data_IF_690055350098
#
_entry.id   IF_690055350098
#
_cell.length_a   1.000
_cell.length_b   1.000
_cell.length_c   1.000
_cell.angle_alpha   90.00
_cell.angle_beta   90.00
_cell.angle_gamma   90.00
#
_symmetry.space_group_name_H-M   'P 1'
#
loop_
_entity.id
_entity.type
_entity.pdbx_description
1 polymer ?
#
# COMPACT_ATOMS: atom_id res chain seq x y z
N UNK A 1 -22.37 -2.08 10.66
CA UNK A 1 -22.63 -3.12 9.43
C UNK A 1 -21.81 -4.45 9.78
N UNK A 2 -22.98 -5.57 9.01
CA UNK A 2 -22.19 -7.05 9.48
C UNK A 2 -21.55 -7.35 8.27
N UNK A 3 -19.81 -7.47 8.48
CA UNK A 3 -19.15 -8.47 6.81
C UNK A 3 -19.83 -9.65 6.74
N UNK A 4 -20.52 -10.05 5.43
CA UNK A 4 -20.83 -10.85 5.32
C UNK A 4 -19.16 -11.84 4.01
N UNK A 5 -20.48 -12.97 4.10
CA UNK A 5 -19.14 -14.41 3.75
C UNK A 5 -18.65 -13.62 2.24
N UNK A 6 -18.88 -12.73 1.09
CA UNK A 6 -18.32 -12.02 -0.09
C UNK A 6 -17.40 -11.24 0.89
N UNK A 7 -17.65 -10.37 1.16
CA UNK A 7 -17.06 -9.54 2.08
C UNK A 7 -15.33 -9.97 2.87
N UNK A 8 -16.06 -10.98 3.43
CA UNK A 8 -14.61 -11.73 4.23
C UNK A 8 -13.78 -12.37 3.05
N UNK A 9 -14.06 -13.38 1.92
CA UNK A 9 -13.29 -13.72 0.82
C UNK A 9 -12.77 -12.12 0.57
N UNK A 10 -12.94 -11.45 -0.03
CA UNK A 10 -12.20 -10.33 -0.82
C UNK A 10 -11.23 -9.95 0.10
N UNK A 11 -11.55 -9.68 1.26
CA UNK A 11 -10.46 -9.47 2.69
C UNK A 11 -9.54 -10.11 2.91
N UNK A 12 -9.39 -11.75 2.41
CA UNK A 12 -8.60 -12.52 2.75
C UNK A 12 -7.80 -12.28 1.42
N UNK A 13 -8.24 -12.35 0.40
CA UNK A 13 -7.93 -12.19 -1.16
C UNK A 13 -6.98 -11.02 -1.15
N UNK A 14 -7.42 -10.11 -0.97
CA UNK A 14 -6.65 -8.98 -1.11
C UNK A 14 -5.36 -8.90 -0.37
N UNK A 15 -5.38 -9.21 1.03
CA UNK A 15 -4.51 -9.27 2.23
C UNK A 15 -3.72 -10.53 1.61
N UNK A 16 -3.76 -11.72 1.60
CA UNK A 16 -2.91 -12.53 0.62
C UNK A 16 -2.33 -12.06 -0.33
N UNK A 17 -2.66 -11.81 -1.35
CA UNK A 17 -1.92 -10.73 -2.64
C UNK A 17 -1.59 -9.83 -2.39
N UNK A 18 -1.51 -9.12 -1.47
CA UNK A 18 -0.90 -7.93 -0.74
C UNK A 18 0.78 -8.66 -0.18
N UNK A 19 0.31 -9.74 0.58
CA UNK A 19 1.50 -10.00 1.09
C UNK A 19 2.54 -11.09 -0.32
N UNK A 20 1.91 -11.48 -0.44
CA UNK A 20 2.86 -12.43 -1.94
C UNK A 20 3.37 -11.23 -2.39
N UNK A 21 2.88 -10.30 -3.21
CA UNK A 21 3.40 -9.04 -3.57
C UNK A 21 4.60 -8.81 -2.66
N UNK A 22 4.96 -8.40 -1.38
CA UNK A 22 5.82 -8.11 -0.86
C UNK A 22 7.57 -9.12 -1.15
N UNK A 23 6.94 -10.36 -2.00
CA UNK A 23 8.31 -10.92 -1.72
C UNK A 23 8.97 -10.99 -3.38
N UNK A 24 7.86 -10.22 -4.23
CA UNK A 24 8.19 -9.71 -5.21
C UNK A 24 8.94 -8.43 -5.26
N UNK A 25 10.02 -8.49 -5.53
CA UNK A 25 10.72 -7.20 -4.95
C UNK A 25 12.08 -7.20 -5.89
N UNK A 26 12.44 -5.56 -5.94
CA UNK A 26 13.64 -5.10 -6.66
C UNK A 26 14.05 -4.72 -5.32
N UNK A 27 15.58 -4.99 -5.14
CA UNK A 27 16.50 -4.54 -4.11
C UNK A 27 17.06 -3.26 -4.38
N UNK A 28 16.28 -2.26 -4.62
CA UNK A 28 17.18 -0.88 -4.98
C UNK A 28 16.93 0.01 -3.59
N UNK A 29 17.98 0.54 -3.39
CA UNK A 29 18.13 1.58 -1.90
C UNK A 29 17.54 0.22 -0.66
N UNK A 30 17.76 1.59 0.48
CA UNK A 30 17.32 0.88 1.96
C UNK A 30 15.73 0.26 2.33
N UNK A 31 15.06 0.70 0.96
CA UNK A 31 13.76 0.00 0.93
C UNK A 31 13.67 -0.64 -0.29
N UNK A 32 12.86 -2.06 -0.32
CA UNK A 32 12.83 -2.43 -1.83
C UNK A 32 11.52 -2.15 -2.79
N UNK A 33 11.62 -1.97 -3.77
CA UNK A 33 10.18 -1.35 -4.79
C UNK A 33 9.65 -2.97 -5.10
N UNK A 34 8.48 -3.24 -4.45
CA UNK A 34 7.61 -4.57 -3.89
C UNK A 34 6.43 -3.82 -5.14
N UNK A 35 5.57 -5.42 -5.49
CA UNK A 35 4.22 -5.15 -6.15
C UNK A 35 3.05 -5.12 -4.74
N UNK A 36 3.03 -4.95 -3.49
CA UNK A 36 2.76 -4.42 -2.79
C UNK A 36 1.86 -3.51 -3.43
N UNK A 37 2.27 -2.33 -3.19
CA UNK A 37 1.55 -1.31 -3.53
C UNK A 37 0.60 -1.35 -4.63
N UNK A 38 1.00 -2.19 -5.67
CA UNK A 38 -0.32 -2.67 -6.62
C UNK A 38 -1.45 -3.22 -5.77
N UNK A 39 -1.22 -4.16 -4.94
CA UNK A 39 -2.60 -4.56 -4.48
C UNK A 39 -3.10 -3.40 -3.64
N UNK A 40 -2.41 -2.77 -2.78
CA UNK A 40 -2.92 -2.07 -2.01
C UNK A 40 -3.61 -1.13 -2.78
N UNK A 41 -3.18 -0.37 -3.98
CA UNK A 41 -4.57 0.56 -4.86
C UNK A 41 -5.48 -0.39 -5.39
N UNK A 42 -4.98 -1.65 -5.56
CA UNK A 42 -6.53 -2.46 -5.84
C UNK A 42 -7.66 -2.52 -4.82
N UNK A 43 -7.01 -3.06 -4.11
CA UNK A 43 -7.67 -2.81 -2.46
C UNK A 43 -8.86 -1.69 -2.16
N UNK A 44 -7.79 -0.18 -2.28
CA UNK A 44 -8.46 0.62 -2.39
C UNK A 44 -9.59 1.36 -3.63
N UNK A 45 -9.63 0.65 -4.78
CA UNK A 45 -10.21 0.75 -5.44
C UNK A 45 -11.63 -0.37 -5.93
N UNK A 46 -11.42 -1.45 -5.19
CA UNK A 46 -11.90 -2.36 -5.17
C UNK A 46 -13.10 -2.74 -3.97
N UNK A 47 -12.77 -2.48 -3.39
CA UNK A 47 -13.39 -2.91 -1.66
C UNK A 47 -14.16 -1.65 -0.86
N UNK A 48 -14.85 -1.80 -0.24
CA UNK A 48 -15.53 -0.69 0.53
C UNK A 48 -14.29 -0.15 2.07
N UNK A 49 -14.61 0.73 2.51
CA UNK A 49 -13.43 1.28 3.25
C UNK A 49 -13.33 0.09 4.41
N UNK A 50 -14.00 -0.18 4.97
CA UNK A 50 -14.15 -1.13 6.32
C UNK A 50 -13.66 -2.33 5.71
N UNK A 51 -13.70 -3.18 4.59
CA UNK A 51 -12.94 -4.28 4.06
C UNK A 51 -11.69 -3.82 3.54
N UNK A 52 -11.45 -2.64 3.25
CA UNK A 52 -10.40 -2.28 2.64
C UNK A 52 -9.31 -2.02 4.11
N UNK A 53 -9.59 -1.70 5.16
CA UNK A 53 -9.00 -1.51 6.46
C UNK A 53 -8.73 -2.71 6.82
N UNK A 54 -9.39 -3.79 6.55
CA UNK A 54 -9.16 -5.15 7.27
C UNK A 54 -8.38 -5.70 6.35
N UNK A 55 -8.87 -5.90 5.12
CA UNK A 55 -7.44 -6.15 4.65
C UNK A 55 -5.83 -5.89 4.54
N UNK A 56 -5.71 -4.37 4.71
CA UNK A 56 -4.60 -4.15 4.94
C UNK A 56 -4.10 -4.21 6.55
N UNK A 57 -4.91 -4.20 7.38
CA UNK A 57 -4.85 -4.91 8.58
C UNK A 57 -4.54 -6.81 8.79
N UNK A 58 -4.94 -7.44 7.85
CA UNK A 58 -4.67 -8.70 8.07
C UNK A 58 -3.45 -9.01 7.16
N UNK A 59 -2.84 -8.21 6.29
CA UNK A 59 -1.73 -8.32 5.13
C UNK A 59 -0.59 -7.87 6.57
N UNK A 60 -0.78 -6.55 6.74
CA UNK A 60 0.06 -6.52 8.15
C UNK A 60 0.07 -7.37 8.87
N UNK A 61 -0.89 -7.74 9.64
CA UNK A 61 -0.77 -9.37 10.63
C UNK A 61 -0.09 -10.30 9.81
N UNK A 62 -0.12 -10.91 8.87
CA UNK A 62 0.64 -11.90 8.22
C UNK A 62 1.72 -11.76 7.73
N UNK A 63 2.53 -10.65 7.84
CA UNK A 63 3.77 -9.76 7.67
C UNK A 63 4.61 -10.01 9.14
N UNK A 64 3.97 -8.92 10.34
CA UNK A 64 4.37 -9.61 11.75
C UNK A 64 4.34 -11.47 11.61
N UNK A 65 3.52 -11.92 11.41
CA UNK A 65 3.85 -13.41 11.56
C UNK A 65 4.69 -13.92 11.21
N UNK A 66 4.87 -13.57 9.45
CA UNK A 66 6.38 -14.59 8.37
C UNK A 66 7.10 -13.89 9.13
N UNK A 67 7.38 -12.68 9.42
CA UNK A 67 8.63 -11.86 9.50
C UNK A 67 9.75 -11.94 10.55
N UNK A 68 8.21 -12.18 11.81
CA UNK A 68 8.26 -11.84 13.17
C UNK A 68 8.71 -10.11 13.64
N UNK A 69 9.07 -10.12 14.57
CA UNK A 69 9.05 -8.41 15.50
C UNK A 69 10.24 -7.49 14.87
N UNK A 70 11.05 -8.45 13.95
CA UNK A 70 12.03 -7.09 13.61
C UNK A 70 11.78 -6.63 12.28
N UNK A 71 10.26 -6.87 11.37
CA UNK A 71 9.99 -6.10 10.71
C UNK A 71 9.73 -4.84 11.22
N UNK A 72 9.42 -4.76 12.71
CA UNK A 72 9.46 -3.08 13.44
C UNK A 72 10.43 -2.24 13.41
N UNK A 73 11.61 -2.39 12.92
CA UNK A 73 12.50 -2.11 12.93
C UNK A 73 13.22 -2.01 11.02
N UNK A 74 12.48 -2.43 10.52
CA UNK A 74 12.56 -1.63 8.67
C UNK A 74 11.95 -0.98 8.69
N UNK A 75 12.56 -0.40 7.78
CA UNK A 75 12.52 1.33 7.02
C UNK A 75 10.92 0.82 6.09
N UNK A 76 10.78 -0.41 5.77
CA UNK A 76 9.71 -0.58 5.42
C UNK A 76 8.12 -0.54 5.94
N UNK A 77 8.40 -0.84 7.40
CA UNK A 77 7.32 -0.82 8.51
C UNK A 77 6.60 0.45 7.89
N UNK A 78 6.88 1.69 7.89
CA UNK A 78 5.95 2.58 7.98
C UNK A 78 5.07 2.81 6.50
N UNK A 79 5.83 2.24 5.49
CA UNK A 79 4.70 2.04 4.55
C UNK A 79 3.61 0.74 4.71
N UNK A 80 3.82 0.00 5.39
CA UNK A 80 2.64 -0.92 5.78
C UNK A 80 1.78 -0.43 6.76
N UNK A 81 1.47 0.79 7.51
CA UNK A 81 1.25 1.73 8.70
C UNK A 81 0.27 2.64 7.33
N UNK A 82 1.14 2.83 6.24
CA UNK A 82 0.83 3.65 5.72
C UNK A 82 -0.24 2.71 4.83
N UNK A 83 -0.64 1.86 4.27
CA UNK A 83 -1.52 1.10 3.50
C UNK A 83 -2.37 0.67 4.04
N UNK A 84 -2.76 0.78 5.67
CA UNK A 84 -3.77 0.57 6.66
C UNK A 84 -4.47 1.42 6.88
N UNK A 85 -4.42 2.77 6.59
CA UNK A 85 -4.54 4.17 7.03
C UNK A 85 -5.00 4.82 5.44
N UNK A 86 -4.21 4.75 4.33
CA UNK A 86 -4.42 5.17 2.85
C UNK A 86 -5.80 4.32 2.55
N UNK A 87 -5.65 3.25 2.25
CA UNK A 87 -6.32 1.92 1.62
C UNK A 87 -8.31 2.36 1.69
N UNK A 88 -8.30 2.09 3.38
CA UNK A 88 -9.79 2.93 3.23
C UNK A 88 -10.11 4.42 3.14
N UNK A 89 -8.86 5.33 3.23
CA UNK A 89 -9.45 6.73 3.13
C UNK A 89 -9.68 7.18 1.43
N UNK A 90 -9.18 6.22 0.30
CA UNK A 90 -9.22 6.53 -0.91
C UNK A 90 -10.57 5.55 -1.24
N UNK A 91 -10.92 4.35 -0.73
CA UNK A 91 -12.07 3.97 -1.33
C UNK A 91 -13.14 4.45 -0.58
N UNK A 92 -12.90 5.35 0.64
CA UNK A 92 -14.08 6.23 1.11
C UNK A 92 -14.41 7.32 0.12
N UNK A 93 -13.21 8.06 -0.24
CA UNK A 93 -13.10 8.80 -1.49
C UNK A 93 -13.99 8.33 -2.32
N UNK A 94 -13.97 7.37 -3.15
CA UNK A 94 -14.65 6.72 -4.01
C UNK A 94 -15.97 6.81 -4.08
N UNK A 95 -16.02 5.91 -2.54
CA UNK A 95 -17.70 5.57 -1.95
C UNK A 95 -18.38 6.91 -2.59
N UNK A 96 -17.75 8.09 -1.70
CA UNK A 96 -18.73 9.24 -1.51
C UNK A 96 -18.92 9.52 -3.12
N UNK A 97 -18.23 9.61 -3.84
CA UNK A 97 -17.94 10.33 -5.42
C UNK A 97 -17.48 11.89 -4.98
N UNK A 98 -17.02 11.66 -4.42
CA UNK A 98 -15.91 13.09 -3.90
C UNK A 98 -14.68 13.15 -5.48
N UNK A 99 -13.92 11.82 -5.65
CA UNK A 99 -13.57 11.71 -7.22
C UNK A 99 -13.92 10.59 -7.30
N UNK A 100 -14.24 10.80 -8.50
CA UNK A 100 -14.52 9.97 -9.71
C UNK A 100 -13.33 9.15 -10.18
N UNK A 101 -12.33 10.02 -10.93
CA UNK A 101 -11.76 9.23 -11.65
C UNK A 101 -10.71 8.06 -10.74
N UNK A 102 -10.59 7.19 -11.06
CA UNK A 102 -9.37 6.45 -10.47
C UNK A 102 -7.88 6.83 -10.37
N UNK A 103 -7.63 7.18 -11.60
CA UNK A 103 -6.25 8.22 -11.94
C UNK A 103 -6.37 9.47 -11.16
N UNK A 104 -7.06 9.95 -10.30
CA UNK A 104 -6.66 10.53 -9.26
C UNK A 104 -6.49 10.42 -7.86
N UNK A 105 -7.25 9.57 -7.67
CA UNK A 105 -7.17 8.77 -6.48
C UNK A 105 -6.08 7.82 -6.15
N UNK A 106 -5.75 7.06 -7.57
CA UNK A 106 -4.35 6.07 -6.83
C UNK A 106 -2.82 7.48 -6.82
N UNK A 107 -2.93 8.46 -7.30
CA UNK A 107 -2.18 9.26 -7.52
C UNK A 107 -2.29 10.35 -5.78
N UNK A 108 -3.44 10.80 -5.28
CA UNK A 108 -3.42 10.49 -4.00
C UNK A 108 -2.83 9.60 -3.06
N UNK A 109 -3.40 8.55 -3.23
CA UNK A 109 -2.94 7.09 -2.39
C UNK A 109 -1.60 7.81 -2.54
N UNK A 110 -0.68 7.17 -3.61
CA UNK A 110 0.62 7.27 -3.64
C UNK A 110 1.42 8.50 -2.66
N UNK A 111 0.59 9.40 -3.34
CA UNK A 111 1.34 10.79 -2.77
C UNK A 111 1.34 10.24 -0.61
N UNK A 112 0.13 10.03 -0.61
CA UNK A 112 -0.15 9.60 1.24
C UNK A 112 1.08 8.47 1.55
N UNK A 113 1.00 7.64 1.42
CA UNK A 113 1.67 6.33 1.04
C UNK A 113 3.23 6.83 1.26
N UNK A 114 3.91 8.30 0.87
CA UNK A 114 5.16 8.53 0.61
C UNK A 114 4.97 9.67 2.09
N UNK A 115 4.20 10.02 2.14
CA UNK A 115 3.64 11.58 2.98
C UNK A 115 3.73 10.58 4.62
N UNK A 116 3.30 9.19 4.87
CA UNK A 116 3.49 8.71 6.04
C UNK A 116 4.23 7.68 5.93
N UNK A 117 4.79 6.78 4.53
CA UNK A 117 5.83 5.82 5.39
C UNK A 117 7.35 6.72 4.77
N UNK A 118 7.53 7.66 4.34
CA UNK A 118 8.92 8.19 4.58
C UNK A 118 9.61 8.94 5.93
N UNK A 119 8.52 9.59 6.76
CA UNK A 119 9.40 10.08 8.13
C UNK A 119 10.05 8.85 8.66
N UNK A 120 8.88 7.71 8.99
CA UNK A 120 8.91 6.31 9.58
C UNK A 120 10.40 5.87 9.05
N UNK A 121 10.61 5.40 7.84
CA UNK A 121 11.89 5.50 7.49
C UNK A 121 12.88 5.74 7.58
N UNK A 122 12.98 7.40 7.79
CA UNK A 122 14.09 8.50 7.76
C UNK A 122 14.18 8.39 9.35
N UNK A 123 13.59 8.25 10.39
CA UNK A 123 13.67 7.40 11.77
C UNK A 123 14.30 6.47 11.56
N UNK A 124 14.35 5.20 11.29
CA UNK A 124 14.81 3.58 11.14
C UNK A 124 16.17 4.02 10.59
N UNK A 125 16.49 5.08 9.50
CA UNK A 125 17.77 5.14 9.11
C UNK A 125 18.66 5.84 9.77
N UNK A 126 18.37 6.54 10.34
CA UNK A 126 19.07 7.92 11.30
C UNK A 126 18.93 7.63 12.44
N UNK A 127 17.83 7.32 12.98
CA UNK A 127 18.40 6.83 15.00
C UNK A 127 18.36 5.61 14.98
N UNK A 128 18.22 4.80 14.48
CA UNK A 128 18.58 3.48 14.75
C UNK A 128 19.65 2.72 13.88
N UNK A 129 19.89 3.15 13.04
CA UNK A 129 21.07 2.25 11.83
C UNK A 129 22.36 3.44 12.07
N UNK A 130 21.87 4.79 12.30
CA UNK A 130 22.91 6.08 12.50
C UNK A 130 23.86 6.23 11.14
N UNK A 131 22.91 5.87 10.36
CA UNK A 131 23.52 6.37 8.69
C UNK A 131 23.55 7.81 8.64
N UNK A 132 22.89 8.83 9.45
CA UNK A 132 23.16 10.15 8.96
C UNK A 132 23.34 11.01 7.95
N UNK A 133 22.09 10.20 7.36
CA UNK A 133 21.36 10.38 5.82
C UNK A 133 20.71 12.15 5.68
N UNK A 134 21.28 12.76 4.70
CA UNK A 134 20.49 13.92 4.46
C UNK A 134 19.11 14.19 4.11
N UNK A 135 18.32 14.98 4.27
CA UNK A 135 17.24 15.25 3.83
C UNK A 135 16.95 15.09 2.40
N UNK A 136 17.82 15.50 1.32
CA UNK A 136 17.80 14.78 -0.03
C UNK A 136 18.08 13.36 -0.27
N UNK A 137 18.77 12.66 0.14
CA UNK A 137 19.24 11.70 0.44
C UNK A 137 17.77 10.06 1.14
N UNK A 138 17.48 11.21 2.10
CA UNK A 138 15.88 10.25 1.94
C UNK A 138 14.99 10.53 0.99
N UNK A 139 14.64 11.68 0.77
CA UNK A 139 13.83 11.83 -0.31
C UNK A 139 13.78 11.17 -1.11
N UNK A 140 15.29 11.18 -2.10
CA UNK A 140 15.81 10.04 -3.26
C UNK A 140 15.24 8.64 -2.76
N UNK A 141 16.11 8.19 -1.68
CA UNK A 141 15.63 7.14 -1.27
C UNK A 141 14.65 6.47 -0.86
N UNK A 142 13.71 7.44 -0.27
CA UNK A 142 11.67 6.81 -0.32
C UNK A 142 11.15 7.88 -0.65
N UNK A 143 11.41 8.31 -2.04
CA UNK A 143 10.02 8.63 -3.05
C UNK A 143 10.92 8.52 -4.51
N UNK A 144 11.81 8.84 -4.65
CA UNK A 144 12.27 9.04 -6.43
C UNK A 144 12.67 7.98 -6.63
N UNK A 145 13.12 7.09 -5.88
CA UNK A 145 13.54 5.54 -6.83
C UNK A 145 12.22 4.52 -6.47
N UNK A 146 10.82 4.78 -5.54
CA UNK A 146 10.01 4.34 -5.96
C UNK A 146 8.92 4.84 -7.08
N UNK A 147 9.00 6.11 -7.78
CA UNK A 147 8.25 7.12 -8.61
C UNK A 147 8.07 5.66 -9.96
N UNK A 148 8.81 5.41 -10.39
CA UNK A 148 8.79 5.14 -11.80
C UNK A 148 7.88 3.58 -12.27
N UNK A 149 8.58 2.59 -10.64
CA UNK A 149 7.86 1.83 -10.45
C UNK A 149 6.56 1.75 -9.87
N UNK A 150 5.80 2.71 -9.09
CA UNK A 150 4.77 3.13 -8.73
C UNK A 150 4.05 3.78 -9.25
N UNK A 151 4.74 4.30 -10.59
CA UNK A 151 3.72 5.22 -11.58
C UNK A 151 2.98 3.94 -12.83
N UNK A 152 4.27 2.91 -13.05
CA UNK A 152 3.54 2.08 -14.16
C UNK A 152 2.25 0.94 -12.72
N UNK A 153 2.73 0.89 -11.58
CA UNK A 153 1.65 -0.01 -11.17
C UNK A 153 0.00 0.69 -10.80
N UNK A 154 0.32 1.97 -10.55
CA UNK A 154 -0.65 3.10 -10.22
C UNK A 154 -1.60 2.59 -11.45
N UNK A 155 -1.10 2.56 -12.88
CA UNK A 155 -1.59 2.94 -14.22
C UNK A 155 -2.62 1.09 -14.10
N UNK A 156 -1.43 0.10 -13.90
CA UNK A 156 -2.14 -1.11 -13.52
C UNK A 156 -3.36 -1.49 -13.03
N UNK A 157 -3.03 -0.61 -11.71
CA UNK A 157 -4.56 -0.66 -10.50
C UNK A 157 -5.58 -0.20 -11.52
N UNK A 158 -5.47 0.81 -11.97
CA UNK A 158 -6.92 1.75 -12.81
C UNK A 158 -6.94 0.74 -13.50
N UNK A 159 -6.16 -0.34 -14.75
CA UNK A 159 -6.91 -0.97 -15.49
C UNK A 159 -7.49 -2.18 -15.16
N UNK A 160 -6.51 -2.62 -14.05
CA UNK A 160 -7.38 -3.82 -13.23
C UNK A 160 -8.30 -3.81 -12.94
N UNK A 161 -8.61 -2.85 -11.93
CA UNK A 161 -9.67 -2.18 -10.96
C UNK A 161 -11.21 -1.87 -12.36
N UNK A 162 -10.62 -1.40 -13.50
CA UNK A 162 -12.07 -0.88 -14.29
C UNK A 162 -12.00 -2.63 -15.38
N UNK A 163 -11.67 -3.58 -15.17
CA UNK A 163 -11.59 -4.95 -15.97
C UNK A 163 -12.47 -5.81 -14.70
N UNK A 164 -12.00 -6.04 -13.86
CA UNK A 164 -12.34 -6.52 -12.33
C UNK A 164 -14.13 -6.21 -12.42
N UNK A 165 -14.26 -4.73 -12.07
CA UNK A 165 -15.37 -4.56 -11.88
C UNK A 165 -16.76 -4.89 -13.29
N UNK A 166 -16.37 -4.77 -14.10
CA UNK A 166 -17.09 -5.84 -15.13
C UNK A 166 -17.27 -6.92 -14.83
N UNK A 167 -16.57 -7.81 -14.47
CA UNK A 167 -16.86 -8.91 -14.29
C UNK A 167 -17.18 -9.42 -13.10
N UNK A 168 -17.56 -8.72 -11.75
CA UNK A 168 -17.79 -8.56 -10.63
C UNK A 168 -19.35 -8.04 -10.87
N UNK A 169 -19.78 -7.16 -11.76
CA UNK A 169 -21.32 -6.87 -11.69
C UNK A 169 -22.16 -7.86 -12.39
N UNK A 170 -21.58 -8.41 -12.92
CA UNK A 170 -22.52 -9.67 -13.96
C UNK A 170 -22.58 -10.90 -12.54
#
# INVERSE_FOLDING_TARGET
MKLNTRDLSKISLMAALSFIGSFISIPIGPVPVTLQTLFVLLTALLLNPQSAFFAQLLHLLLSVLVRGGQIFLSPSFGFLIAFIIVAPIISYLKKTGKVTADRYLVILATGLIYVIGTPYMAIILNVFLELGLSFSQLLISGVLLFLPGDGIKAVLAVVLANRLRKIIKH
#
